data_IF_030212596516
#
_entry.id   IF_030212596516
#
_cell.length_a   1.000
_cell.length_b   1.000
_cell.length_c   1.000
_cell.angle_alpha   90.00
_cell.angle_beta   90.00
_cell.angle_gamma   90.00
#
_symmetry.space_group_name_H-M   'P 1'
#
loop_
_entity.id
_entity.type
_entity.pdbx_description
1 polymer ?
#
# COMPACT_ATOMS: atom_id res chain seq x y z
N UNK A 1 6.76 -39.00 -27.03
CA UNK A 1 6.40 -37.99 -26.62
C UNK A 1 7.28 -36.62 -26.78
N UNK A 2 7.02 -35.55 -28.02
CA UNK A 2 7.47 -34.74 -28.47
C UNK A 2 8.02 -33.70 -26.95
N UNK A 3 9.18 -33.47 -27.11
CA UNK A 3 10.00 -32.63 -26.14
C UNK A 3 10.01 -31.41 -26.98
N UNK A 4 9.35 -30.49 -26.55
CA UNK A 4 8.47 -28.83 -27.00
C UNK A 4 9.58 -28.13 -27.52
N UNK A 5 9.82 -27.94 -29.13
CA UNK A 5 10.76 -27.19 -29.20
C UNK A 5 11.35 -25.76 -28.61
N UNK A 6 10.67 -25.22 -28.10
CA UNK A 6 10.56 -24.08 -26.72
C UNK A 6 12.27 -24.57 -25.75
N UNK A 7 11.98 -25.76 -25.58
CA UNK A 7 12.94 -26.02 -24.83
C UNK A 7 14.57 -26.06 -25.49
N UNK A 8 14.60 -26.34 -26.70
CA UNK A 8 16.11 -26.48 -27.88
C UNK A 8 16.55 -25.10 -27.93
N UNK A 9 15.04 -24.01 -28.54
CA UNK A 9 15.93 -22.68 -28.97
C UNK A 9 16.18 -21.93 -27.43
N UNK A 10 15.86 -22.01 -25.96
CA UNK A 10 16.08 -21.85 -24.69
C UNK A 10 17.60 -22.28 -24.59
N UNK A 11 17.84 -23.28 -24.83
CA UNK A 11 19.35 -23.98 -24.86
C UNK A 11 20.39 -23.07 -25.66
N UNK A 12 19.78 -22.98 -26.94
CA UNK A 12 21.16 -22.62 -28.00
C UNK A 12 21.55 -21.24 -27.98
N UNK A 13 20.82 -19.62 -27.18
CA UNK A 13 21.28 -18.53 -26.99
C UNK A 13 21.43 -18.29 -25.90
N UNK A 14 22.12 -18.32 -24.52
CA UNK A 14 21.93 -18.14 -23.60
C UNK A 14 22.63 -16.50 -23.44
N UNK A 15 23.57 -16.03 -23.93
CA UNK A 15 23.78 -15.20 -24.07
C UNK A 15 22.95 -14.18 -24.29
N UNK A 16 21.65 -13.74 -25.03
CA UNK A 16 20.94 -12.80 -25.43
C UNK A 16 19.41 -12.70 -23.99
N UNK A 17 19.63 -14.00 -23.55
CA UNK A 17 18.73 -14.22 -22.36
C UNK A 17 19.50 -13.74 -21.57
N UNK A 18 20.58 -13.13 -21.25
CA UNK A 18 21.35 -12.75 -19.55
C UNK A 18 21.87 -11.42 -20.03
N UNK A 19 21.32 -11.00 -20.96
CA UNK A 19 21.50 -9.59 -21.62
C UNK A 19 19.96 -8.56 -21.33
N UNK A 20 19.23 -9.41 -21.23
CA UNK A 20 17.81 -9.09 -20.97
C UNK A 20 17.65 -9.41 -19.65
N UNK A 21 17.77 -10.61 -18.90
CA UNK A 21 17.36 -10.57 -17.65
C UNK A 21 18.47 -9.51 -16.66
N UNK A 22 19.39 -8.94 -17.31
CA UNK A 22 19.94 -7.97 -16.38
C UNK A 22 19.08 -6.77 -16.65
N UNK A 23 18.66 -6.30 -18.16
CA UNK A 23 17.61 -5.17 -17.86
C UNK A 23 16.07 -5.38 -17.08
N UNK A 24 16.03 -6.68 -17.10
CA UNK A 24 14.52 -7.06 -16.18
C UNK A 24 15.06 -6.89 -14.92
N UNK A 25 16.36 -7.26 -14.27
CA UNK A 25 16.88 -7.13 -12.86
C UNK A 25 16.86 -6.11 -12.22
N UNK A 26 17.58 -4.98 -13.56
CA UNK A 26 18.02 -3.73 -12.90
C UNK A 26 16.32 -2.85 -12.96
N UNK A 27 15.24 -2.96 -14.10
CA UNK A 27 13.85 -2.45 -14.03
C UNK A 27 13.59 -3.12 -12.26
N UNK A 28 13.39 -4.40 -12.41
CA UNK A 28 12.89 -5.04 -11.49
C UNK A 28 13.45 -4.41 -9.64
N UNK A 29 14.79 -3.97 -9.64
CA UNK A 29 15.24 -3.64 -8.55
C UNK A 29 14.61 -2.18 -8.58
N UNK A 30 14.48 -1.44 -9.28
CA UNK A 30 13.91 -0.18 -9.26
C UNK A 30 12.67 -0.10 -8.94
N UNK A 31 11.70 -0.71 -9.65
CA UNK A 31 10.25 -1.41 -9.11
C UNK A 31 10.15 -1.47 -7.70
N UNK A 32 11.22 -2.80 -7.15
CA UNK A 32 11.13 -3.29 -5.97
C UNK A 32 11.52 -2.09 -4.54
N UNK A 33 12.45 -1.17 -4.95
CA UNK A 33 12.78 -0.71 -4.47
C UNK A 33 11.63 1.09 -4.57
N UNK A 34 11.18 1.40 -5.17
CA UNK A 34 10.09 2.35 -5.07
C UNK A 34 8.78 1.51 -4.40
N UNK A 35 8.29 0.65 -4.84
CA UNK A 35 7.42 -0.51 -4.15
C UNK A 35 7.52 -0.39 -2.75
N UNK A 36 8.79 -1.07 -2.49
CA UNK A 36 9.11 -0.49 -0.78
C UNK A 36 9.14 0.27 -0.35
N UNK A 37 9.50 1.58 -0.96
CA UNK A 37 9.44 2.93 -0.04
C UNK A 37 7.67 2.98 -0.12
N UNK A 38 6.66 2.76 -1.14
CA UNK A 38 5.36 3.34 -0.74
C UNK A 38 4.81 2.42 0.34
N UNK A 39 5.11 1.17 0.42
CA UNK A 39 4.79 0.18 1.35
C UNK A 39 5.08 0.83 2.82
N UNK A 40 6.64 1.05 2.77
CA UNK A 40 7.27 1.53 3.88
C UNK A 40 6.34 2.66 4.65
N UNK A 41 6.17 3.38 3.51
CA UNK A 41 5.33 5.02 4.02
C UNK A 41 3.98 5.12 4.42
N UNK A 42 2.94 3.80 3.41
CA UNK A 42 1.70 3.29 3.98
C UNK A 42 1.94 2.62 5.01
N UNK A 43 2.54 1.96 5.84
CA UNK A 43 2.51 1.51 7.15
C UNK A 43 3.39 2.69 8.03
N UNK A 44 4.18 3.59 8.23
CA UNK A 44 4.37 4.59 8.50
C UNK A 44 3.18 5.30 8.64
N UNK A 45 2.77 6.11 8.17
CA UNK A 45 1.26 7.01 8.25
C UNK A 45 -0.23 5.75 8.77
N UNK A 46 -0.36 4.34 8.38
CA UNK A 46 -1.10 3.44 8.99
C UNK A 46 -0.74 3.39 10.80
N UNK A 47 0.39 3.36 11.28
CA UNK A 47 0.59 3.58 12.70
C UNK A 47 0.27 4.80 13.21
N UNK A 48 0.88 6.22 12.49
CA UNK A 48 0.64 7.57 13.38
C UNK A 48 -1.34 7.18 13.30
N UNK A 49 -2.43 7.10 12.52
CA UNK A 49 -3.16 7.12 12.50
C UNK A 49 -3.96 6.42 13.37
N UNK A 50 -3.29 4.93 13.40
CA UNK A 50 -3.94 4.23 14.68
C UNK A 50 -3.53 4.55 16.03
N UNK A 51 -2.79 5.24 16.37
CA UNK A 51 -2.22 5.81 17.11
C UNK A 51 -2.72 6.95 17.75
N UNK A 52 -3.54 7.97 17.14
CA UNK A 52 -4.36 8.79 17.26
C UNK A 52 -5.34 8.41 17.69
N UNK A 53 -5.72 7.70 16.85
CA UNK A 53 -7.79 6.66 17.17
C UNK A 53 -7.47 6.38 18.92
N UNK A 54 -5.95 5.25 19.04
CA UNK A 54 -6.06 4.81 20.01
C UNK A 54 -6.13 5.91 21.32
N UNK A 55 -5.71 7.10 21.10
CA UNK A 55 -4.97 8.28 21.97
C UNK A 55 -6.28 8.94 21.86
N UNK A 56 -7.67 8.93 21.13
CA UNK A 56 -8.54 9.93 20.62
C UNK A 56 -9.76 9.13 21.88
N UNK A 57 -9.37 7.39 21.76
CA UNK A 57 -10.21 6.29 22.27
C UNK A 57 -10.21 6.56 24.10
N UNK A 58 -8.70 6.23 24.39
CA UNK A 58 -8.65 6.49 25.44
C UNK A 58 -9.17 8.02 26.28
N UNK A 59 -8.06 8.99 25.81
CA UNK A 59 -9.01 10.60 26.03
C UNK A 59 -10.37 10.60 26.05
N UNK A 60 -11.10 9.89 25.55
CA UNK A 60 -13.01 9.71 25.24
C UNK A 60 -13.36 8.93 26.62
N UNK A 61 -12.41 7.62 26.96
CA UNK A 61 -12.64 7.22 28.22
C UNK A 61 -12.74 8.18 29.33
N UNK A 62 -11.49 8.33 29.73
CA UNK A 62 -11.21 9.57 31.10
C UNK A 62 -12.02 10.64 30.93
N UNK A 63 -12.61 11.22 29.57
CA UNK A 63 -13.44 11.86 29.41
C UNK A 63 -14.97 11.50 30.36
N UNK A 64 -15.59 10.65 30.28
CA UNK A 64 -17.06 10.11 30.44
C UNK A 64 -16.75 10.03 31.64
N UNK A 65 -15.29 8.98 32.16
CA UNK A 65 -15.35 9.21 33.43
C UNK A 65 -15.23 9.76 34.30
N UNK A 66 -14.52 11.53 34.04
CA UNK A 66 -14.89 12.21 34.59
C UNK A 66 -15.92 13.32 34.59
N UNK A 67 -16.58 13.01 33.30
CA UNK A 67 -18.32 13.43 33.19
C UNK A 67 -18.99 12.74 34.03
N UNK A 68 -18.88 11.48 34.90
CA UNK A 68 -19.70 10.99 35.42
C UNK A 68 -19.21 10.90 36.89
N UNK A 69 -17.93 11.67 37.10
CA UNK A 69 -17.31 11.23 38.27
C UNK A 69 -17.27 12.68 38.78
N UNK A 70 -17.42 14.43 38.23
CA UNK A 70 -16.90 15.18 38.77
C UNK A 70 -18.25 16.16 38.08
N UNK A 71 -19.54 16.94 39.12
CA UNK A 71 -20.31 17.95 38.54
C UNK A 71 -19.92 19.13 37.30
N UNK A 72 -20.44 19.02 36.18
CA UNK A 72 -19.89 19.83 35.00
C UNK A 72 -19.54 21.24 35.45
N UNK A 73 -20.72 21.49 36.62
CA UNK A 73 -20.65 23.05 37.11
C UNK A 73 -19.47 23.68 37.38
N UNK A 74 -18.94 22.33 37.98
CA UNK A 74 -17.68 22.59 39.22
C UNK A 74 -16.49 22.69 38.17
N UNK A 75 -16.29 22.21 36.67
CA UNK A 75 -15.28 22.08 35.96
C UNK A 75 -15.20 23.52 34.84
N UNK A 76 -13.80 24.35 35.75
CA UNK A 76 -13.98 25.64 34.82
C UNK A 76 -13.69 25.06 33.37
N UNK A 77 -13.11 24.24 32.81
CA UNK A 77 -13.43 23.83 31.48
C UNK A 77 -14.20 22.62 30.92
N UNK A 78 -15.02 22.51 31.61
CA UNK A 78 -15.45 21.50 31.14
C UNK A 78 -15.62 20.92 29.55
N UNK A 79 -15.41 22.01 28.24
CA UNK A 79 -15.54 22.16 27.09
C UNK A 79 -14.40 20.78 26.38
N UNK A 80 -13.24 21.00 27.46
CA UNK A 80 -12.05 20.35 26.93
C UNK A 80 -12.45 18.94 27.06
N UNK A 81 -13.39 18.32 27.54
CA UNK A 81 -13.98 17.05 27.74
C UNK A 81 -14.37 16.32 26.86
N UNK A 82 -14.77 17.24 25.74
CA UNK A 82 -15.07 16.89 24.54
C UNK A 82 -14.12 16.92 23.22
N UNK A 83 -13.83 18.50 23.28
CA UNK A 83 -12.87 19.04 22.67
C UNK A 83 -11.35 18.22 22.31
N UNK A 84 -10.67 17.28 22.85
CA UNK A 84 -9.85 17.39 22.91
C UNK A 84 -10.08 15.89 22.18
N UNK A 85 -10.20 14.95 22.85
CA UNK A 85 -10.67 13.74 22.14
C UNK A 85 -11.52 13.88 20.64
N UNK A 86 -12.16 14.49 20.70
CA UNK A 86 -13.30 14.92 19.32
C UNK A 86 -11.97 15.10 18.19
N UNK A 87 -11.34 16.16 18.85
CA UNK A 87 -10.27 16.72 17.64
C UNK A 87 -9.40 15.97 17.23
N UNK A 88 -8.57 15.10 18.06
CA UNK A 88 -8.06 13.90 17.50
C UNK A 88 -8.48 12.88 16.81
N UNK A 89 -10.00 12.18 17.10
CA UNK A 89 -10.69 11.89 16.09
C UNK A 89 -10.76 11.93 15.47
N UNK A 90 -11.34 13.64 15.00
CA UNK A 90 -11.22 14.10 13.59
C UNK A 90 -9.52 14.32 13.05
N UNK A 91 -8.95 14.68 13.59
CA UNK A 91 -7.56 14.52 13.06
C UNK A 91 -7.28 13.24 12.65
N UNK A 92 -7.50 11.86 13.12
CA UNK A 92 -7.24 10.63 13.08
C UNK A 92 -8.22 10.00 12.02
N UNK A 93 -9.19 10.89 11.53
CA UNK A 93 -10.00 10.38 10.35
C UNK A 93 -9.73 11.15 9.17
N UNK A 94 -9.48 12.42 9.33
CA UNK A 94 -9.08 13.23 7.93
C UNK A 94 -7.90 12.64 7.53
N UNK A 95 -6.82 12.49 8.23
CA UNK A 95 -5.45 11.59 7.97
C UNK A 95 -5.38 10.01 7.45
N UNK A 96 -6.81 9.62 7.95
CA UNK A 96 -7.18 8.40 7.31
C UNK A 96 -7.48 8.53 5.85
N UNK A 97 -8.45 9.13 5.64
CA UNK A 97 -9.31 9.59 4.84
C UNK A 97 -8.64 10.23 3.57
N UNK A 98 -7.43 11.09 3.90
CA UNK A 98 -6.39 11.51 3.00
C UNK A 98 -5.51 10.35 2.74
N UNK A 99 -5.17 9.86 3.57
CA UNK A 99 -4.01 8.39 3.34
C UNK A 99 -5.11 7.46 1.98
N UNK A 100 -6.08 7.11 2.68
CA UNK A 100 -6.83 6.28 1.72
C UNK A 100 -7.18 6.66 0.16
N UNK A 101 -7.73 8.15 0.11
CA UNK A 101 -7.48 8.99 -1.42
C UNK A 101 -6.29 8.36 -2.18
N UNK A 102 -5.17 8.89 -1.61
CA UNK A 102 -3.62 8.80 -2.33
C UNK A 102 -3.66 7.35 -2.58
N UNK A 103 -4.15 6.86 -1.45
CA UNK A 103 -3.81 4.77 -2.02
C UNK A 103 -4.66 4.31 -3.31
N UNK A 104 -5.90 5.17 -3.29
CA UNK A 104 -6.94 4.79 -4.17
C UNK A 104 -6.67 5.61 -5.48
N UNK A 105 -5.73 6.73 -6.23
CA UNK A 105 -5.12 6.47 -7.46
C UNK A 105 -3.76 5.48 -7.46
N UNK A 106 -3.05 4.83 -6.60
CA UNK A 106 -2.36 4.23 -6.53
C UNK A 106 -3.01 2.71 -6.71
N UNK A 107 -3.60 2.21 -7.41
CA UNK A 107 -4.18 1.05 -8.03
C UNK A 107 -3.08 -0.20 -7.66
N UNK A 108 -3.47 -1.49 -6.49
CA UNK A 108 -2.69 -2.28 -6.00
C UNK A 108 -2.46 -3.10 -7.31
N UNK A 109 -3.25 -3.15 -8.06
CA UNK A 109 -3.20 -3.72 -9.51
C UNK A 109 -3.02 -2.45 -10.86
N UNK A 110 -1.24 -2.64 -10.97
CA UNK A 110 -0.86 -1.71 -12.20
C UNK A 110 -1.15 -2.42 -13.45
N UNK A 111 -2.49 -2.07 -13.32
CA UNK A 111 -3.28 -3.00 -14.88
C UNK A 111 -2.35 -2.40 -16.09
N UNK A 112 -1.37 -1.37 -16.08
CA UNK A 112 -0.38 -1.50 -17.38
C UNK A 112 0.32 -2.31 -17.20
N UNK A 113 1.22 -2.87 -15.98
CA UNK A 113 1.59 -3.80 -15.75
C UNK A 113 1.27 -5.39 -15.94
N UNK A 114 0.22 -5.28 -15.51
CA UNK A 114 -0.61 -6.69 -15.86
C UNK A 114 -0.95 -6.89 -17.55
N UNK A 115 -1.46 -5.72 -18.69
CA UNK A 115 -1.43 -5.83 -19.70
C UNK A 115 -0.36 -5.72 -20.51
N UNK A 116 1.13 -4.94 -20.26
CA UNK A 116 2.09 -5.50 -20.53
C UNK A 116 2.49 -7.19 -20.32
N UNK A 117 2.15 -7.75 -18.88
CA UNK A 117 3.04 -8.96 -19.35
C UNK A 117 1.72 -10.37 -20.05
N UNK A 118 0.46 -9.78 -20.32
CA UNK A 118 -0.48 -10.20 -21.03
C UNK A 118 0.36 -10.16 -22.38
N UNK A 119 0.83 -8.71 -23.18
CA UNK A 119 0.86 -8.38 -24.50
C UNK A 119 2.33 -9.42 -24.52
N UNK A 120 3.04 -9.78 -23.61
CA UNK A 120 4.28 -10.41 -23.92
C UNK A 120 3.55 -11.86 -24.01
N UNK A 121 3.39 -12.31 -23.09
CA UNK A 121 2.51 -14.20 -23.05
C UNK A 121 1.63 -14.11 -24.70
N UNK A 122 1.02 -12.92 -25.23
CA UNK A 122 0.47 -13.31 -26.71
C UNK A 122 1.42 -13.21 -27.70
N UNK A 123 2.27 -12.97 -27.83
CA UNK A 123 3.70 -12.82 -28.74
C UNK A 123 4.14 -14.42 -28.56
N UNK A 124 4.51 -14.63 -27.02
CA UNK A 124 5.19 -16.06 -27.25
C UNK A 124 4.28 -17.10 -28.05
N UNK A 125 3.21 -16.76 -27.66
CA UNK A 125 2.02 -17.96 -28.04
C UNK A 125 1.94 -17.82 -29.60
N UNK A 126 1.99 -16.72 -30.31
CA UNK A 126 2.46 -16.33 -31.87
C UNK A 126 3.25 -17.18 -32.36
N UNK A 127 4.25 -16.85 -31.76
CA UNK A 127 5.64 -17.65 -32.24
C UNK A 127 5.54 -19.10 -32.25
N UNK A 128 5.22 -19.63 -30.85
CA UNK A 128 5.07 -20.59 -31.10
C UNK A 128 3.95 -21.44 -31.69
N UNK A 129 2.84 -20.88 -32.29
CA UNK A 129 1.87 -20.90 -33.41
C UNK A 129 2.63 -21.29 -34.58
N UNK A 130 3.49 -20.39 -34.82
CA UNK A 130 4.08 -20.13 -36.33
C UNK A 130 5.55 -20.84 -36.71
N UNK A 131 6.40 -21.73 -35.48
CA UNK A 131 7.19 -22.80 -35.48
C UNK A 131 6.80 -23.82 -35.54
#
# INVERSE_FOLDING_TARGET
MPIHPLFRTLASRPDLLAEHAGAYAALAQAELGEAARRWRQRLLWGLVVMVLALLALGLGGVALLLAAAVPVERMPAAWVLVALPAGLALLALALGVWQARRHRDQAVFDAALWRAQWAQDQALWQEAARA
#
